data_IF_932796349657
#
_entry.id   IF_932796349657
#
_cell.length_a   1.000
_cell.length_b   1.000
_cell.length_c   1.000
_cell.angle_alpha   90.00
_cell.angle_beta   90.00
_cell.angle_gamma   90.00
#
_symmetry.space_group_name_H-M   'P 1'
#
loop_
_entity.id
_entity.type
_entity.pdbx_description
1 polymer ?
#
# COMPACT_ATOMS: atom_id res chain seq x y z
N UNK A 1 1.49 -11.02 15.00
CA UNK A 1 0.53 -10.61 14.17
C UNK A 1 -0.09 -9.17 14.24
N UNK A 2 -0.29 -8.26 13.13
CA UNK A 2 -0.37 -7.43 12.88
C UNK A 2 -2.00 -6.96 12.76
N UNK A 3 -2.66 -6.32 13.63
CA UNK A 3 -4.27 -6.25 13.93
C UNK A 3 -4.53 -4.86 13.01
N UNK A 4 -5.40 -5.25 11.86
CA UNK A 4 -5.60 -4.15 10.77
C UNK A 4 -7.29 -3.83 11.52
N UNK A 5 -7.92 -2.58 11.41
CA UNK A 5 -9.01 -1.79 11.74
C UNK A 5 -9.96 -1.22 10.57
N UNK A 6 -10.69 -1.90 10.65
CA UNK A 6 -11.74 -1.03 9.55
C UNK A 6 -11.37 0.12 9.08
N UNK A 7 -11.15 0.93 7.97
CA UNK A 7 -11.37 0.24 6.62
C UNK A 7 -10.52 -0.59 6.10
N UNK A 8 -9.46 -0.91 7.53
CA UNK A 8 -8.14 -1.68 6.73
C UNK A 8 -7.95 -3.47 7.00
N UNK A 9 -7.99 -3.72 5.39
CA UNK A 9 -8.16 -5.74 5.78
C UNK A 9 -6.75 -6.00 5.23
N UNK A 10 -6.64 -7.25 6.04
CA UNK A 10 -5.30 -7.88 5.57
C UNK A 10 -5.90 -9.09 3.83
N UNK A 11 -5.06 -8.90 3.37
CA UNK A 11 -4.43 -8.98 1.95
C UNK A 11 -4.51 -10.49 1.79
N UNK A 12 -5.36 -11.76 1.42
CA UNK A 12 -5.06 -13.16 1.62
C UNK A 12 -4.14 -13.24 0.36
N UNK A 13 -2.77 -14.28 0.33
CA UNK A 13 -1.66 -14.49 -0.25
C UNK A 13 -2.38 -14.74 -2.04
N UNK A 14 -3.61 -15.11 -2.08
CA UNK A 14 -3.64 -15.77 -3.51
C UNK A 14 -4.30 -14.17 -4.12
N UNK A 15 -4.64 -13.42 -3.21
CA UNK A 15 -4.94 -11.80 -3.99
C UNK A 15 -3.77 -10.67 -4.05
N UNK A 16 -2.67 -10.86 -3.10
CA UNK A 16 -1.28 -10.72 -2.94
C UNK A 16 -0.65 -10.54 -4.33
N UNK A 17 -0.45 -11.26 -4.98
CA UNK A 17 -0.07 -11.12 -6.65
C UNK A 17 -0.07 -10.40 -7.34
N UNK A 18 -1.69 -10.15 -7.49
CA UNK A 18 -2.23 -9.51 -8.30
C UNK A 18 -1.81 -7.99 -7.88
N UNK A 19 -2.29 -7.70 -6.71
CA UNK A 19 -2.18 -6.45 -6.50
C UNK A 19 -0.56 -6.39 -6.59
N UNK A 20 0.31 -7.03 -6.07
CA UNK A 20 1.97 -6.70 -6.67
C UNK A 20 2.23 -6.82 -7.96
N UNK A 21 1.54 -7.54 -8.72
CA UNK A 21 1.92 -7.51 -10.32
C UNK A 21 1.01 -6.28 -10.94
N UNK A 22 0.04 -5.36 -10.76
CA UNK A 22 -0.52 -3.88 -10.86
C UNK A 22 0.27 -3.08 -10.27
N UNK A 23 0.78 -2.93 -9.24
CA UNK A 23 1.60 -1.99 -8.99
C UNK A 23 2.80 -2.13 -9.32
N UNK A 24 3.68 -3.07 -9.93
CA UNK A 24 4.26 -2.98 -10.90
C UNK A 24 4.40 -2.97 -12.36
N UNK A 25 2.74 -2.84 -12.95
CA UNK A 25 2.56 -2.36 -14.19
C UNK A 25 2.68 -0.90 -14.42
N UNK A 26 1.98 -0.11 -13.03
CA UNK A 26 1.48 0.95 -12.93
C UNK A 26 2.95 1.85 -12.53
N UNK A 27 3.88 1.41 -11.93
CA UNK A 27 5.28 2.08 -11.36
C UNK A 27 5.77 2.09 -12.35
N UNK A 28 5.91 3.59 -12.75
CA UNK A 28 6.73 4.18 -14.02
C UNK A 28 8.55 3.97 -13.20
N UNK A 29 9.31 4.20 -14.01
CA UNK A 29 10.84 3.45 -13.94
C UNK A 29 11.53 4.29 -12.93
N UNK A 30 10.82 5.61 -12.86
CA UNK A 30 11.18 6.84 -12.21
C UNK A 30 11.14 6.50 -10.58
N UNK A 31 10.01 5.41 -10.30
CA UNK A 31 9.20 5.56 -9.39
C UNK A 31 10.10 4.89 -7.92
N UNK A 32 10.14 5.50 -6.97
CA UNK A 32 10.99 5.07 -5.86
C UNK A 32 10.77 3.65 -5.42
N UNK A 33 9.68 3.02 -5.36
CA UNK A 33 9.38 1.30 -5.69
C UNK A 33 9.77 0.33 -6.71
N UNK A 34 10.17 1.47 -8.08
CA UNK A 34 10.30 0.31 -9.03
C UNK A 34 11.23 -0.68 -9.26
N UNK A 35 11.11 -1.51 -9.41
CA UNK A 35 11.84 -2.95 -9.24
C UNK A 35 12.37 -3.18 -7.94
N UNK A 36 11.32 -2.70 -6.74
CA UNK A 36 11.75 -3.42 -5.15
C UNK A 36 10.64 -4.30 -4.87
N UNK A 37 11.13 -5.14 -3.68
CA UNK A 37 10.84 -6.45 -3.69
C UNK A 37 9.60 -6.03 -2.59
N UNK A 38 8.35 -6.07 -2.98
CA UNK A 38 7.37 -5.37 -1.86
C UNK A 38 6.30 -6.47 -1.72
N UNK A 39 5.70 -6.38 -0.77
CA UNK A 39 4.97 -7.54 -0.77
C UNK A 39 3.52 -7.14 -0.20
N UNK A 40 1.92 -7.28 -0.68
CA UNK A 40 0.81 -6.81 0.16
C UNK A 40 0.19 -7.51 0.87
N UNK A 41 0.42 -6.58 2.06
CA UNK A 41 0.29 -6.96 3.46
C UNK A 41 -1.68 -6.95 4.01
N UNK A 42 -2.14 -5.80 3.65
CA UNK A 42 -3.45 -5.02 3.69
C UNK A 42 -3.92 -4.07 2.74
N UNK A 43 -4.77 -4.24 2.86
CA UNK A 43 -5.96 -2.86 1.47
C UNK A 43 -6.96 -2.16 2.22
N UNK A 44 -7.22 -1.30 1.73
CA UNK A 44 -8.49 -0.06 2.34
C UNK A 44 -9.58 -1.03 1.63
N UNK A 45 -10.41 -1.48 2.40
CA UNK A 45 -11.84 -1.86 1.72
C UNK A 45 -12.97 -0.61 0.28
N UNK A 46 -13.06 1.09 1.26
CA UNK A 46 -13.67 1.59 0.59
C UNK A 46 -12.91 2.82 0.09
N UNK A 47 -11.91 2.19 -0.45
CA UNK A 47 -10.51 2.89 -1.43
C UNK A 47 -9.42 2.33 -2.10
N UNK A 48 -8.99 3.24 -3.16
CA UNK A 48 -7.84 2.22 -4.08
C UNK A 48 -6.60 2.68 -3.12
N UNK A 49 -6.81 2.09 -1.80
CA UNK A 49 -5.25 2.24 -1.06
C UNK A 49 -4.68 0.81 -0.46
N UNK A 50 -2.93 0.43 -0.82
CA UNK A 50 -2.80 -1.05 -0.64
C UNK A 50 -1.56 -0.55 0.27
N UNK A 51 -1.27 -1.57 1.04
CA UNK A 51 -0.48 -1.66 1.99
C UNK A 51 1.04 -2.41 1.84
N UNK A 52 2.00 -2.37 0.89
CA UNK A 52 2.91 -2.90 0.67
C UNK A 52 4.03 -3.08 1.79
N UNK A 53 4.57 -4.13 2.54
CA UNK A 53 5.59 -4.27 2.81
C UNK A 53 7.05 -4.49 2.66
N UNK A 54 7.79 -3.45 2.54
CA UNK A 54 9.28 -2.91 1.77
C UNK A 54 10.12 -4.21 1.98
N UNK A 55 10.34 -3.78 3.56
CA UNK A 55 11.55 -5.10 4.17
C UNK A 55 10.65 -5.72 5.50
N UNK A 56 10.87 -7.01 5.45
CA UNK A 56 10.63 -7.99 6.48
C UNK A 56 11.29 -7.57 7.83
N UNK A 57 12.61 -7.33 7.81
CA UNK A 57 13.57 -7.09 9.06
C UNK A 57 12.98 -5.58 9.30
N UNK A 58 12.88 -4.46 8.99
CA UNK A 58 12.85 -3.35 9.57
C UNK A 58 10.82 -3.07 9.38
N UNK A 59 10.65 -3.66 9.07
CA UNK A 59 8.86 -3.72 9.01
C UNK A 59 8.88 -2.06 8.40
N UNK A 60 9.52 -1.86 7.25
CA UNK A 60 9.54 -0.78 6.60
C UNK A 60 8.39 -1.12 5.27
N UNK A 61 7.40 0.09 5.19
CA UNK A 61 5.90 -0.51 4.38
C UNK A 61 5.36 1.11 3.43
N UNK A 62 5.29 0.60 2.81
CA UNK A 62 4.60 1.64 1.79
C UNK A 62 3.27 1.98 1.24
N UNK A 63 1.85 2.56 1.58
CA UNK A 63 0.76 2.61 1.16
C UNK A 63 0.88 2.97 -0.15
N UNK A 64 0.43 2.34 -1.27
CA UNK A 64 0.24 3.21 -2.41
C UNK A 64 -1.15 3.17 -2.49
N UNK A 65 -1.31 4.51 -3.30
CA UNK A 65 -2.63 4.34 -3.94
C UNK A 65 -2.90 4.37 -5.48
N UNK A 66 -3.38 2.79 -5.73
CA UNK A 66 -3.24 2.53 -7.02
C UNK A 66 -4.52 3.30 -7.82
N UNK A 67 -4.15 3.13 -8.84
CA UNK A 67 -5.35 4.10 -10.13
C UNK A 67 -6.00 2.84 -10.45
N UNK A 68 -5.49 1.86 -10.90
CA UNK A 68 -5.72 1.09 -11.57
C UNK A 68 -6.45 0.84 -13.70
N UNK A 69 -5.88 2.09 -13.73
CA UNK A 69 -5.98 2.44 -15.17
C UNK A 69 -4.89 1.38 -16.13
N UNK A 70 -4.74 0.69 -15.32
CA UNK A 70 -3.24 -0.49 -15.88
C UNK A 70 -2.04 -0.03 -17.41
N UNK A 71 -2.02 1.21 -17.09
CA UNK A 71 -1.30 2.11 -17.90
C UNK A 71 -0.20 2.47 -16.71
N UNK A 72 1.48 2.63 -17.23
CA UNK A 72 1.99 4.06 -16.58
C UNK A 72 1.89 5.53 -16.93
N UNK A 73 1.49 6.16 -15.52
CA UNK A 73 1.10 7.39 -15.46
C UNK A 73 2.36 8.26 -15.80
N UNK A 74 2.23 9.27 -16.95
CA UNK A 74 3.64 9.53 -17.19
C UNK A 74 3.74 11.02 -16.16
N UNK A 75 3.20 11.42 -14.83
CA UNK A 75 3.20 12.14 -13.80
C UNK A 75 4.23 10.97 -12.66
N UNK A 76 5.03 11.61 -12.45
CA UNK A 76 6.11 11.13 -11.51
C UNK A 76 5.83 10.88 -10.23
N UNK A 77 4.47 11.50 -9.70
CA UNK A 77 3.50 11.52 -8.46
C UNK A 77 2.66 10.35 -8.62
N UNK A 78 2.50 9.83 -9.55
CA UNK A 78 1.67 8.39 -9.89
C UNK A 78 1.65 7.08 -9.63
N UNK A 79 1.60 5.88 -8.72
CA UNK A 79 0.72 5.43 -8.21
C UNK A 79 1.44 6.57 -6.58
N UNK A 80 0.22 7.21 -6.06
CA UNK A 80 1.04 7.85 -4.92
C UNK A 80 1.48 7.26 -3.77
N UNK A 81 2.77 6.89 -3.69
CA UNK A 81 3.47 6.55 -2.63
C UNK A 81 3.70 7.25 -1.40
N UNK A 82 3.28 6.83 -0.24
CA UNK A 82 3.51 6.91 1.54
C UNK A 82 4.42 6.26 2.00
N UNK A 83 5.61 6.25 2.01
CA UNK A 83 6.66 5.15 2.89
C UNK A 83 6.62 5.30 4.38
N UNK A 84 6.30 4.64 5.07
CA UNK A 84 6.59 4.66 6.30
C UNK A 84 7.70 3.79 6.90
N UNK A 85 8.15 4.25 7.92
CA UNK A 85 9.43 3.55 8.61
C UNK A 85 8.96 2.00 9.49
N UNK A 86 8.29 2.13 9.59
CA UNK A 86 7.36 1.19 10.69
C UNK A 86 5.94 0.62 10.39
N UNK A 87 5.37 -0.32 10.59
CA UNK A 87 4.09 -0.81 10.95
C UNK A 87 3.47 0.34 11.93
N UNK A 88 4.16 0.49 12.84
CA UNK A 88 3.37 1.30 13.80
C UNK A 88 3.54 2.74 13.91
N UNK A 89 3.66 3.13 12.79
CA UNK A 89 3.60 4.31 12.19
C UNK A 89 2.89 4.51 11.25
N UNK A 90 2.85 3.66 10.27
CA UNK A 90 1.61 3.39 9.44
C UNK A 90 0.18 3.30 10.57
N UNK A 91 0.65 2.59 11.49
CA UNK A 91 -1.13 2.79 12.36
C UNK A 91 -0.85 3.87 13.16
N UNK A 92 -0.26 4.53 13.35
CA UNK A 92 -0.46 5.85 14.25
C UNK A 92 -1.17 7.13 12.69
N UNK A 93 -0.09 7.21 12.05
CA UNK A 93 -0.48 8.09 11.09
C UNK A 93 -1.59 8.04 9.79
N UNK A 94 -2.22 7.08 9.47
CA UNK A 94 -2.73 6.48 8.75
C UNK A 94 -3.85 5.33 8.94
N UNK A 95 -3.89 4.19 9.36
CA UNK A 95 -4.88 3.49 10.60
C UNK A 95 -6.00 4.10 11.12
N UNK A 96 -4.94 4.37 11.63
CA UNK A 96 -6.18 5.19 13.44
C UNK A 96 -7.15 6.37 12.60
N UNK A 97 -6.26 7.44 12.10
CA UNK A 97 -6.87 8.18 10.99
C UNK A 97 -8.28 7.47 10.07
N UNK A 98 -8.07 7.15 9.43
CA UNK A 98 -9.10 6.27 8.41
C UNK A 98 -9.92 5.49 9.18
N UNK A 99 -9.57 4.87 10.06
CA UNK A 99 -10.51 4.34 11.10
C UNK A 99 -11.77 5.22 11.87
N UNK A 100 -11.07 6.45 12.37
CA UNK A 100 -11.95 7.50 12.74
C UNK A 100 -13.14 7.91 11.71
N UNK A 101 -12.43 8.68 10.68
CA UNK A 101 -13.11 8.63 9.61
C UNK A 101 -14.58 8.10 9.01
N UNK A 102 -14.00 6.08 9.12
CA UNK A 102 -14.90 5.56 8.63
C UNK A 102 -15.94 5.29 9.62
N UNK A 103 -15.72 5.70 10.86
CA UNK A 103 -16.74 4.79 11.96
C UNK A 103 -17.73 6.40 12.58
N UNK A 104 -17.31 7.55 12.05
CA UNK A 104 -17.81 9.21 12.15
C UNK A 104 -19.27 8.86 11.25
#
# INVERSE_FOLDING_TARGET
>A
MFDFEKPWMAIEEKTRVSFEKELQKELGEEHPLYQKAVRAIARREDGDDVLFLLDPQTTECAVVHLTWQGCRDFDEKWPMAEIFMSLDEFKVKRMLPDHDEFCD
#
